data_IF_521317891139
#
_entry.id   IF_521317891139
#
_cell.length_a   1.000
_cell.length_b   1.000
_cell.length_c   1.000
_cell.angle_alpha   90.00
_cell.angle_beta   90.00
_cell.angle_gamma   90.00
#
_symmetry.space_group_name_H-M   'P 1'
#
loop_
_entity.id
_entity.type
_entity.pdbx_description
1 polymer ?
#
# COMPACT_ATOMS: atom_id res chain seq x y z
N UNK A 1 2.39 26.65 -3.67
CA UNK A 1 2.40 25.43 -3.74
C UNK A 1 1.04 25.02 -3.27
N UNK A 2 -0.02 24.52 -4.08
CA UNK A 2 -1.49 24.03 -3.60
C UNK A 2 -1.02 22.76 -2.77
N UNK A 3 -0.74 22.61 -1.04
CA UNK A 3 -0.80 21.40 -0.13
C UNK A 3 -2.27 20.56 -0.26
N UNK A 4 -2.33 19.56 -0.68
CA UNK A 4 -3.58 18.84 -0.42
C UNK A 4 -3.60 18.39 1.16
N UNK A 5 -4.60 18.29 1.45
CA UNK A 5 -4.96 18.17 2.74
C UNK A 5 -5.27 16.57 2.93
N UNK A 6 -4.78 15.61 3.98
CA UNK A 6 -5.23 14.21 4.13
C UNK A 6 -6.81 14.05 3.62
N UNK A 7 -7.19 14.51 4.53
CA UNK A 7 -9.00 14.65 4.26
C UNK A 7 -9.34 14.77 2.86
N UNK A 8 -8.95 16.00 1.98
CA UNK A 8 -9.01 16.14 0.76
C UNK A 8 -8.46 14.84 0.23
N UNK A 9 -7.52 14.51 0.50
CA UNK A 9 -6.88 13.23 -0.79
C UNK A 9 -7.45 12.06 -0.16
N UNK A 10 -7.82 11.72 0.68
CA UNK A 10 -9.15 10.50 1.08
C UNK A 10 -10.02 10.96 0.26
N UNK A 11 -11.08 11.80 0.33
CA UNK A 11 -12.30 12.11 -0.44
C UNK A 11 -11.76 12.10 -1.89
N UNK A 12 -10.72 12.65 -2.50
CA UNK A 12 -10.63 12.46 -4.05
C UNK A 12 -10.14 11.00 -4.51
N UNK A 13 -9.37 10.45 -3.61
CA UNK A 13 -9.00 8.95 -3.98
C UNK A 13 -10.14 7.71 -3.75
N UNK A 14 -11.87 8.28 -3.38
CA UNK A 14 -12.53 7.11 -3.23
C UNK A 14 -13.58 7.86 -4.72
N UNK A 15 -13.24 8.91 -5.23
CA UNK A 15 -13.43 9.81 -6.54
C UNK A 15 -13.15 9.25 -8.10
N UNK A 16 -12.09 8.56 -7.25
CA UNK A 16 -10.91 9.02 -8.71
C UNK A 16 -10.89 7.41 -9.46
N UNK A 17 -10.62 7.33 -10.73
CA UNK A 17 -10.57 6.27 -11.78
C UNK A 17 -9.01 5.59 -11.26
N UNK A 18 -7.99 6.32 -11.24
CA UNK A 18 -6.51 6.07 -10.82
C UNK A 18 -6.62 6.17 -9.34
N UNK A 19 -5.38 5.48 -9.02
CA UNK A 19 -4.77 5.27 -7.46
C UNK A 19 -3.45 6.18 -7.34
N UNK A 20 -3.19 7.26 -6.21
CA UNK A 20 -2.64 7.74 -5.64
C UNK A 20 -1.89 7.48 -4.25
N UNK A 21 -0.19 7.41 -4.65
CA UNK A 21 0.18 7.70 -3.17
C UNK A 21 0.53 9.02 -2.54
N UNK A 22 0.37 9.10 -1.47
CA UNK A 22 0.40 10.80 -0.93
C UNK A 22 1.18 10.79 0.15
N UNK A 23 2.17 12.05 -0.19
CA UNK A 23 3.38 12.23 0.66
C UNK A 23 3.51 13.01 1.33
N UNK A 24 3.09 13.57 2.52
CA UNK A 24 3.28 15.10 3.24
C UNK A 24 2.29 16.28 2.24
N UNK A 25 1.47 16.27 1.56
CA UNK A 25 0.65 17.01 0.95
C UNK A 25 0.64 16.84 -0.68
N UNK A 26 1.68 16.12 -1.07
CA UNK A 26 1.93 16.02 -2.32
C UNK A 26 1.30 14.47 -3.00
N UNK A 27 0.54 14.34 -4.29
CA UNK A 27 -0.29 13.56 -4.43
C UNK A 27 0.84 12.90 -5.92
N UNK A 28 0.65 11.27 -6.12
CA UNK A 28 1.58 11.02 -6.94
C UNK A 28 0.84 9.96 -7.57
N UNK A 29 0.35 10.08 -9.08
CA UNK A 29 -0.21 8.97 -9.93
C UNK A 29 0.02 7.90 -9.67
N UNK A 30 -0.28 6.17 -9.67
CA UNK A 30 0.49 5.33 -9.82
C UNK A 30 0.47 5.08 -11.05
N UNK A 31 1.60 4.08 -11.29
CA UNK A 31 1.25 3.44 -12.65
C UNK A 31 0.50 1.93 -12.83
N UNK A 32 -0.17 1.83 -13.70
CA UNK A 32 -0.37 0.29 -13.97
C UNK A 32 0.37 -0.53 -13.82
N UNK A 33 -0.08 -1.90 -13.11
CA UNK A 33 0.93 -2.65 -13.10
C UNK A 33 1.04 -4.07 -14.41
N UNK A 34 2.16 -4.40 -14.60
CA UNK A 34 2.73 -5.30 -16.01
C UNK A 34 1.42 -6.45 -15.18
N UNK A 35 1.36 -7.68 -16.63
CA UNK A 35 1.30 -9.14 -16.16
C UNK A 35 1.54 -9.78 -15.43
N UNK A 36 3.20 -10.00 -15.82
CA UNK A 36 4.13 -10.49 -14.15
C UNK A 36 4.53 -9.68 -13.39
N UNK A 37 3.98 -8.74 -12.86
CA UNK A 37 3.95 -8.13 -12.03
C UNK A 37 2.92 -8.54 -11.10
N UNK A 38 1.62 -8.56 -11.54
CA UNK A 38 0.55 -8.88 -11.11
C UNK A 38 0.59 -10.35 -10.59
N UNK A 39 0.93 -11.18 -11.56
CA UNK A 39 1.34 -12.53 -11.29
C UNK A 39 2.14 -12.72 -9.83
N UNK A 40 3.41 -12.02 -10.16
CA UNK A 40 3.64 -12.59 -8.95
C UNK A 40 3.15 -12.24 -7.31
N UNK A 41 2.93 -10.56 -7.63
CA UNK A 41 2.33 -10.19 -6.27
C UNK A 41 1.38 -11.26 -6.11
N UNK A 42 0.41 -11.83 -6.84
CA UNK A 42 -0.81 -12.92 -6.47
C UNK A 42 -0.13 -13.95 -6.03
N UNK A 43 0.73 -14.43 -6.13
CA UNK A 43 1.74 -15.53 -5.82
C UNK A 43 2.11 -15.76 -4.49
N UNK A 44 2.76 -14.24 -3.68
CA UNK A 44 3.22 -13.76 -2.52
C UNK A 44 1.55 -14.03 -1.61
N UNK A 45 0.67 -12.90 -2.55
CA UNK A 45 -0.32 -13.39 -1.55
C UNK A 45 -1.36 -14.30 -1.20
N UNK A 46 -1.17 -15.30 -2.26
CA UNK A 46 -1.75 -16.75 -2.07
C UNK A 46 -1.00 -17.45 -0.62
N UNK A 47 0.26 -17.79 -1.16
CA UNK A 47 1.08 -18.64 -0.41
C UNK A 47 1.12 -17.56 1.61
N UNK A 48 1.32 -16.07 1.59
CA UNK A 48 0.86 -15.48 2.51
C UNK A 48 -0.63 -15.87 3.37
N UNK A 49 -1.60 -15.73 2.28
CA UNK A 49 -2.65 -15.95 2.82
C UNK A 49 -3.27 -17.31 3.04
N UNK A 50 -2.40 -18.45 2.57
CA UNK A 50 -2.57 -19.81 3.00
C UNK A 50 -1.73 -20.16 4.33
N UNK A 51 -0.85 -19.29 4.29
CA UNK A 51 -0.10 -19.47 5.81
C UNK A 51 -0.84 -18.70 7.05
N UNK A 52 -1.43 -17.70 7.03
CA UNK A 52 -1.96 -16.72 7.96
C UNK A 52 -3.31 -17.73 8.19
N UNK A 53 -3.95 -18.36 7.59
CA UNK A 53 -4.93 -19.42 7.99
C UNK A 53 -4.76 -19.64 9.09
N UNK A 54 -5.76 -19.47 10.12
CA UNK A 54 -6.35 -19.78 11.32
C UNK A 54 -5.73 -18.66 12.56
N UNK A 55 -4.67 -17.90 11.72
CA UNK A 55 -4.25 -17.01 12.46
C UNK A 55 -5.28 -15.48 12.55
N UNK A 56 -5.29 -14.35 13.51
CA UNK A 56 -6.20 -13.12 13.96
C UNK A 56 -5.20 -12.34 12.45
N UNK A 57 -4.63 -12.42 11.45
CA UNK A 57 -3.88 -11.60 10.26
C UNK A 57 -4.82 -12.15 9.25
N UNK A 58 -4.84 -10.78 8.76
CA UNK A 58 -5.21 -10.19 7.19
C UNK A 58 -4.34 -10.50 6.20
N UNK A 59 -4.28 -11.05 5.33
CA UNK A 59 -3.27 -10.90 3.88
C UNK A 59 -4.05 -9.79 3.10
N UNK A 60 -3.32 -8.36 2.27
CA UNK A 60 -4.44 -8.05 1.49
C UNK A 60 -2.98 -7.59 0.18
N UNK A 61 -3.92 -7.33 -0.45
CA UNK A 61 -3.01 -7.08 -1.86
C UNK A 61 -3.66 -5.86 -2.76
N UNK A 62 -2.83 -4.80 -3.10
CA UNK A 62 -3.54 -3.85 -5.11
C UNK A 62 -3.98 -2.88 -4.39
N UNK A 63 -5.09 -2.93 -3.32
CA UNK A 63 -6.36 -1.79 -3.48
C UNK A 63 -6.23 -1.25 -1.95
N UNK A 64 -5.42 -2.37 -1.00
CA UNK A 64 -5.26 -1.44 0.42
C UNK A 64 -3.79 -0.64 0.71
N UNK A 65 -4.29 0.64 1.24
CA UNK A 65 -3.12 1.52 1.25
C UNK A 65 -2.95 0.57 3.02
N UNK A 66 -1.55 1.37 3.04
CA UNK A 66 -0.97 1.78 4.28
C UNK A 66 -1.09 3.00 4.35
N UNK A 67 -0.80 3.19 5.54
CA UNK A 67 -1.18 4.82 6.57
C UNK A 67 0.18 4.97 7.74
N UNK A 68 1.03 5.65 7.10
CA UNK A 68 2.43 6.22 7.51
C UNK A 68 2.12 7.41 8.44
N UNK A 69 1.59 7.45 9.66
CA UNK A 69 1.73 8.51 10.45
C UNK A 69 2.90 9.82 10.56
N UNK A 70 3.76 8.83 10.85
CA UNK A 70 5.26 9.67 10.65
C UNK A 70 5.60 10.70 9.52
N UNK A 71 5.25 10.15 8.29
CA UNK A 71 5.63 10.99 6.94
C UNK A 71 3.94 11.59 6.84
N UNK A 72 3.19 11.78 6.92
CA UNK A 72 2.21 11.55 6.58
C UNK A 72 1.98 11.16 4.85
N UNK A 73 1.76 9.63 5.08
CA UNK A 73 1.94 9.30 3.74
C UNK A 73 1.66 8.25 4.03
N UNK A 74 0.52 7.88 2.74
CA UNK A 74 -0.51 6.57 1.94
C UNK A 74 0.50 5.67 0.92
N UNK A 75 0.96 4.85 0.95
CA UNK A 75 1.18 4.15 -0.19
C UNK A 75 0.67 2.84 -0.64
N UNK A 76 0.38 1.86 -1.60
CA UNK A 76 0.03 1.08 -2.01
C UNK A 76 1.12 0.52 -1.89
N UNK A 77 1.16 -0.74 -1.09
CA UNK A 77 2.44 -1.60 -1.17
C UNK A 77 1.24 -3.12 -2.32
N UNK A 78 1.80 -4.12 -2.90
CA UNK A 78 1.57 -5.41 -3.31
C UNK A 78 0.82 -5.94 -2.54
N UNK A 79 1.86 -6.41 -1.84
CA UNK A 79 1.11 -7.25 -0.54
C UNK A 79 1.84 -6.43 0.83
N UNK A 80 0.68 -6.89 1.40
CA UNK A 80 0.12 -6.30 3.15
C UNK A 80 -0.45 -7.27 4.24
N UNK A 81 0.45 -7.32 4.78
CA UNK A 81 0.24 -8.23 6.19
C UNK A 81 -0.20 -7.35 7.38
N UNK A 82 -1.57 -7.50 8.55
CA UNK A 82 -1.39 -7.06 9.66
C UNK A 82 -2.43 -7.95 10.34
N UNK A 83 -1.98 -8.00 11.40
CA UNK A 83 -2.27 -8.98 12.62
C UNK A 83 -3.24 -8.43 13.38
N UNK A 84 -3.25 -6.72 13.63
CA UNK A 84 -3.85 -6.42 14.58
C UNK A 84 -5.50 -5.98 14.42
N UNK A 85 -5.97 -6.67 14.99
CA UNK A 85 -7.67 -6.90 14.88
C UNK A 85 -7.94 -5.54 14.84
N UNK A 86 -7.87 -4.68 15.69
CA UNK A 86 -8.17 -3.32 15.72
C UNK A 86 -7.83 -2.21 14.85
N UNK A 87 -7.17 -2.55 13.92
CA UNK A 87 -6.82 -2.05 12.72
C UNK A 87 -8.15 -2.00 11.41
N UNK A 88 -9.14 -1.48 12.05
CA UNK A 88 -10.42 -1.55 11.12
C UNK A 88 -10.57 -0.86 10.45
N UNK A 89 -9.79 0.65 9.71
CA UNK A 89 -10.29 1.10 8.86
C UNK A 89 -10.12 0.52 7.31
N UNK A 90 -11.48 1.23 6.58
CA UNK A 90 -12.08 0.05 5.95
C UNK A 90 -11.19 0.26 4.17
N UNK A 91 -10.22 1.18 3.92
CA UNK A 91 -9.63 1.80 2.88
C UNK A 91 -8.00 1.86 3.10
N UNK A 92 -7.69 1.56 4.37
CA UNK A 92 -6.15 1.23 4.80
C UNK A 92 -5.84 0.76 5.99
N UNK A 93 -4.57 0.29 6.27
CA UNK A 93 -3.97 -0.05 7.71
C UNK A 93 -3.50 1.09 8.12
N UNK A 94 -2.58 0.68 9.41
CA UNK A 94 -1.78 1.56 10.17
C UNK A 94 -0.67 0.79 11.07
N UNK A 95 -1.15 -0.74 11.43
CA UNK A 95 -0.29 -1.25 11.64
C UNK A 95 -0.15 -2.80 10.90
N UNK A 96 0.26 -2.64 10.05
CA UNK A 96 1.42 -3.60 8.92
C UNK A 96 2.33 -3.95 10.02
N UNK A 97 2.30 -5.30 10.14
CA UNK A 97 3.77 -6.24 10.26
C UNK A 97 4.23 -7.03 9.47
N UNK A 98 4.02 -7.37 8.13
CA UNK A 98 4.92 -7.45 6.88
C UNK A 98 4.39 -6.48 5.70
N UNK A 99 5.11 -5.92 4.89
CA UNK A 99 5.20 -5.37 3.84
C UNK A 99 5.90 -6.33 2.82
N UNK A 100 5.53 -6.89 1.10
CA UNK A 100 6.27 -7.28 0.74
C UNK A 100 5.73 -6.30 -0.76
N UNK A 101 7.22 -5.91 -1.79
CA UNK A 101 6.91 -5.40 -2.88
C UNK A 101 7.56 -5.78 -3.93
N UNK A 102 6.86 -5.98 -5.44
CA UNK A 102 7.58 -6.14 -6.30
C UNK A 102 8.22 -5.70 -6.98
N UNK A 103 9.81 -5.64 -7.23
CA UNK A 103 10.12 -4.87 -7.87
C UNK A 103 9.83 -4.67 -9.40
N UNK A 104 9.87 -3.20 -10.25
CA UNK A 104 9.79 -3.69 -11.09
C UNK A 104 11.08 -2.20 -11.75
N UNK A 105 11.75 -2.50 -13.22
CA UNK A 105 12.66 -1.15 -13.34
C UNK A 105 11.90 0.11 -13.46
N UNK A 106 10.30 0.20 -13.15
CA UNK A 106 10.05 1.86 -13.28
C UNK A 106 10.13 2.62 -11.74
N UNK A 107 9.94 1.49 -10.76
CA UNK A 107 9.30 1.70 -8.97
C UNK A 107 10.53 1.75 -7.92
N UNK A 108 11.69 0.63 -8.92
CA UNK A 108 12.57 -0.34 -8.12
C UNK A 108 13.29 1.09 -7.23
N UNK A 109 14.05 1.95 -7.81
CA UNK A 109 14.82 3.23 -7.04
C UNK A 109 14.13 3.56 -6.14
N UNK A 110 12.82 3.74 -6.16
CA UNK A 110 11.90 4.47 -5.14
C UNK A 110 11.57 3.20 -3.98
N UNK A 111 11.47 1.88 -4.30
CA UNK A 111 10.98 1.02 -3.26
C UNK A 111 12.21 0.97 -2.53
N UNK A 112 13.47 0.36 -3.21
CA UNK A 112 15.00 0.20 -2.21
C UNK A 112 15.16 1.39 -1.39
N UNK A 113 15.00 2.84 -1.59
CA UNK A 113 15.36 3.80 -0.89
C UNK A 113 14.29 4.24 -0.06
N UNK A 114 13.43 4.78 -0.86
CA UNK A 114 12.71 5.53 -0.06
C UNK A 114 11.58 4.72 0.78
N UNK A 115 10.69 4.02 0.06
CA UNK A 115 9.88 2.44 0.79
C UNK A 115 10.57 1.65 1.57
N UNK A 116 11.69 1.17 1.38
CA UNK A 116 12.45 0.74 2.23
C UNK A 116 12.56 1.29 3.35
N UNK A 117 12.45 2.53 3.59
CA UNK A 117 13.44 3.18 5.13
C UNK A 117 11.66 3.88 5.87
N UNK A 118 10.48 4.26 5.06
CA UNK A 118 9.43 4.61 4.88
C UNK A 118 8.49 3.55 5.64
N UNK A 119 8.74 2.46 5.16
CA UNK A 119 7.65 1.27 5.76
C UNK A 119 8.24 0.39 6.43
#
# INVERSE_FOLDING_TARGET
>A
MNICGVDDYLIGEQQSDIRHEYIAGQVFAMAGASETHNRLAGNLFFHLRAAARGTPCGVFMGDMKVRVAAHEAFYYPDVLLTCASEDAAPFYKTAPCLIAEVLSPSTELTDRREKLIAL
#
